data_IF_660115232907
#
_entry.id   IF_660115232907
#
_cell.length_a   1.000
_cell.length_b   1.000
_cell.length_c   1.000
_cell.angle_alpha   90.00
_cell.angle_beta   90.00
_cell.angle_gamma   90.00
#
_symmetry.space_group_name_H-M   'P 1'
#
loop_
_entity.id
_entity.type
_entity.pdbx_description
1 polymer ?
#
# COMPACT_ATOMS: atom_id res chain seq x y z
N UNK A 1 41.92 3.08 -32.27
CA UNK A 1 40.20 3.04 -31.98
C UNK A 1 40.12 1.36 -31.91
N UNK A 2 39.68 0.95 -30.48
CA UNK A 2 39.74 -0.36 -30.53
C UNK A 2 37.93 -0.34 -29.70
N UNK A 3 37.08 -1.14 -30.25
CA UNK A 3 35.94 -2.28 -30.48
C UNK A 3 36.27 -2.86 -29.23
N UNK A 4 35.13 -2.22 -28.40
CA UNK A 4 35.16 -3.09 -26.90
C UNK A 4 33.79 -4.39 -27.40
N UNK A 5 33.86 -5.68 -27.12
CA UNK A 5 32.86 -6.42 -27.75
C UNK A 5 32.33 -7.13 -26.40
N UNK A 6 31.04 -7.12 -26.06
CA UNK A 6 29.79 -7.59 -25.33
C UNK A 6 30.06 -9.15 -25.15
N UNK A 7 29.84 -9.44 -24.02
CA UNK A 7 30.25 -11.56 -23.95
C UNK A 7 28.77 -11.42 -24.20
N UNK A 8 28.05 -13.32 -23.89
CA UNK A 8 27.35 -13.43 -24.56
C UNK A 8 26.24 -13.96 -23.09
N UNK A 9 24.82 -14.36 -23.69
CA UNK A 9 23.83 -14.57 -22.90
C UNK A 9 23.75 -15.90 -22.94
N UNK A 10 23.86 -16.68 -21.58
CA UNK A 10 23.37 -18.41 -21.61
C UNK A 10 22.02 -18.41 -21.30
N UNK A 11 21.66 -19.25 -22.90
CA UNK A 11 20.17 -19.92 -22.55
C UNK A 11 19.94 -21.30 -21.54
N UNK A 12 18.84 -20.64 -20.37
CA UNK A 12 18.98 -21.99 -19.48
C UNK A 12 17.63 -22.62 -20.23
N UNK A 13 17.01 -23.81 -20.70
CA UNK A 13 16.46 -24.57 -21.16
C UNK A 13 15.40 -24.88 -19.89
N UNK A 14 14.22 -24.99 -19.41
CA UNK A 14 13.20 -25.54 -19.02
C UNK A 14 12.49 -26.51 -19.54
N UNK A 15 12.61 -27.86 -19.12
CA UNK A 15 11.99 -29.11 -19.57
C UNK A 15 10.72 -29.02 -19.16
N UNK A 16 9.48 -29.14 -20.14
CA UNK A 16 7.75 -29.23 -19.79
C UNK A 16 7.75 -30.52 -19.67
N UNK A 17 7.33 -31.10 -18.53
CA UNK A 17 7.02 -32.40 -18.27
C UNK A 17 5.11 -32.20 -18.39
N UNK A 18 4.75 -32.79 -18.95
CA UNK A 18 3.03 -33.03 -19.86
C UNK A 18 3.00 -33.87 -18.96
N UNK A 19 1.66 -33.53 -17.79
CA UNK A 19 0.70 -34.33 -17.55
C UNK A 19 -1.00 -33.89 -18.14
N UNK A 20 -1.33 -35.02 -19.24
CA UNK A 20 -2.66 -34.60 -19.53
C UNK A 20 -3.76 -35.38 -19.26
N UNK A 21 -5.34 -34.51 -18.04
CA UNK A 21 -5.99 -35.45 -17.77
C UNK A 21 -7.43 -35.02 -18.99
N UNK A 22 -8.34 -35.83 -19.31
CA UNK A 22 -9.56 -35.60 -19.83
C UNK A 22 -10.31 -34.81 -19.09
N UNK A 23 -11.19 -33.80 -19.86
CA UNK A 23 -12.41 -33.71 -18.98
C UNK A 23 -13.22 -33.91 -19.69
N UNK A 24 -14.36 -34.53 -18.76
CA UNK A 24 -15.74 -34.89 -19.31
C UNK A 24 -16.56 -33.94 -18.83
N UNK A 25 -17.46 -33.21 -19.46
CA UNK A 25 -18.37 -32.63 -19.17
C UNK A 25 -19.86 -33.48 -18.25
N UNK A 26 -20.47 -33.46 -17.52
CA UNK A 26 -22.01 -34.18 -17.52
C UNK A 26 -22.33 -32.45 -16.75
N UNK A 27 -23.79 -32.21 -17.23
CA UNK A 27 -24.44 -31.25 -17.27
C UNK A 27 -25.21 -31.25 -16.37
N UNK A 28 -25.92 -30.97 -15.21
CA UNK A 28 -27.13 -31.45 -14.35
C UNK A 28 -27.69 -29.94 -13.54
N UNK A 29 -28.87 -29.48 -14.31
CA UNK A 29 -29.71 -28.47 -14.06
C UNK A 29 -30.13 -29.04 -12.41
N UNK A 30 -30.30 -28.06 -11.53
CA UNK A 30 -31.08 -28.54 -10.55
C UNK A 30 -31.69 -27.13 -10.02
N UNK A 31 -32.74 -26.92 -9.95
CA UNK A 31 -33.42 -25.58 -9.23
C UNK A 31 -33.64 -25.45 -8.14
N UNK A 32 -32.83 -24.82 -6.81
CA UNK A 32 -33.31 -24.58 -5.71
C UNK A 32 -33.63 -23.28 -5.19
N UNK A 33 -35.04 -23.42 -4.84
CA UNK A 33 -35.50 -21.98 -4.72
C UNK A 33 -35.20 -21.61 -2.93
N UNK A 34 -34.67 -20.89 -2.68
CA UNK A 34 -34.61 -20.12 -1.16
C UNK A 34 -35.33 -19.46 -0.75
N UNK A 35 -35.91 -19.32 -0.06
CA UNK A 35 -36.91 -18.51 0.92
C UNK A 35 -36.26 -17.52 1.83
N UNK A 36 -35.69 -16.56 1.63
CA UNK A 36 -35.28 -15.68 2.58
C UNK A 36 -36.10 -15.45 3.69
N UNK A 37 -35.55 -15.88 5.00
CA UNK A 37 -35.71 -15.71 6.59
C UNK A 37 -35.10 -14.76 6.74
N UNK A 38 -35.69 -13.50 6.69
CA UNK A 38 -34.69 -11.70 7.27
C UNK A 38 -34.93 -12.20 9.04
N UNK A 39 -33.60 -12.69 9.53
CA UNK A 39 -33.46 -12.46 10.71
C UNK A 39 -32.85 -11.25 11.11
N UNK A 40 -33.60 -10.01 12.00
CA UNK A 40 -33.35 -9.00 12.03
C UNK A 40 -32.07 -9.07 13.41
N UNK A 41 -30.81 -8.59 12.70
CA UNK A 41 -29.62 -8.50 13.69
C UNK A 41 -29.93 -6.74 14.66
N UNK A 42 -30.04 -6.82 15.64
CA UNK A 42 -30.21 -4.87 16.47
C UNK A 42 -29.15 -4.72 16.30
N UNK A 43 -28.69 -3.55 15.65
CA UNK A 43 -27.38 -2.94 16.01
C UNK A 43 -27.54 -2.16 17.01
N UNK A 44 -26.17 -2.47 17.54
CA UNK A 44 -26.00 -1.82 19.15
C UNK A 44 -25.40 -0.31 18.28
N UNK A 45 -25.48 0.83 18.98
CA UNK A 45 -25.14 1.80 18.75
C UNK A 45 -23.64 1.90 18.47
N UNK A 46 -23.26 2.52 17.10
CA UNK A 46 -21.86 2.92 16.98
C UNK A 46 -21.36 4.05 18.03
N UNK A 47 -20.22 3.96 19.03
CA UNK A 47 -19.62 4.58 19.59
C UNK A 47 -19.50 6.13 18.52
N UNK A 48 -20.23 7.30 19.07
CA UNK A 48 -19.69 8.63 18.67
C UNK A 48 -18.23 8.58 18.58
N UNK A 49 -18.15 9.31 17.13
CA UNK A 49 -16.55 9.55 16.65
C UNK A 49 -16.22 11.12 17.88
N UNK A 50 -15.01 10.51 18.28
CA UNK A 50 -14.48 11.84 19.19
C UNK A 50 -14.45 13.29 18.32
N UNK A 51 -15.20 14.36 18.77
CA UNK A 51 -15.13 15.80 17.85
C UNK A 51 -13.29 16.05 18.32
N UNK A 52 -12.73 16.20 17.14
CA UNK A 52 -11.36 16.15 16.93
C UNK A 52 -10.86 17.51 17.58
N UNK A 53 -10.27 17.82 18.49
CA UNK A 53 -9.57 18.61 19.07
C UNK A 53 -8.76 19.50 18.26
N UNK A 54 -8.75 20.36 17.85
CA UNK A 54 -7.53 21.03 17.06
C UNK A 54 -6.39 20.64 17.85
N UNK A 55 -5.40 19.71 17.37
CA UNK A 55 -3.76 19.68 17.80
C UNK A 55 -3.26 21.19 17.05
N UNK A 56 -2.66 21.80 17.75
CA UNK A 56 -2.43 22.97 17.16
C UNK A 56 -0.60 22.94 16.24
N UNK A 57 -0.81 23.37 15.56
CA UNK A 57 0.16 23.55 14.40
C UNK A 57 1.50 23.02 15.10
N UNK A 58 2.52 22.81 15.06
CA UNK A 58 3.93 22.11 15.38
C UNK A 58 4.70 23.49 15.04
N UNK A 59 5.46 24.08 15.95
CA UNK A 59 6.24 25.21 15.73
C UNK A 59 7.39 24.32 15.37
N UNK A 60 7.80 25.68 13.89
CA UNK A 60 9.67 25.57 13.61
C UNK A 60 10.23 25.69 15.14
N UNK A 61 11.70 24.59 14.88
CA UNK A 61 12.46 25.09 16.02
C UNK A 61 13.03 26.64 15.48
N UNK A 62 13.87 27.08 16.83
CA UNK A 62 14.31 28.33 16.59
C UNK A 62 15.36 28.54 15.34
N UNK A 63 15.37 29.58 14.58
CA UNK A 63 16.12 29.76 12.92
C UNK A 63 15.35 28.96 12.10
N UNK A 64 13.92 28.38 11.92
CA UNK A 64 14.09 27.40 10.94
C UNK A 64 12.69 27.90 10.53
N UNK A 65 11.87 27.71 9.34
CA UNK A 65 10.76 28.35 8.86
C UNK A 65 9.68 27.13 8.29
N UNK A 66 8.59 27.39 8.90
CA UNK A 66 7.50 27.05 8.63
C UNK A 66 6.19 27.65 7.08
N UNK A 67 6.82 26.70 6.03
CA UNK A 67 6.10 26.16 4.91
C UNK A 67 4.39 25.94 4.99
N UNK A 68 3.50 26.74 4.65
CA UNK A 68 1.99 26.50 4.28
C UNK A 68 1.54 26.15 2.53
N UNK A 69 0.80 25.23 2.82
CA UNK A 69 0.08 24.79 1.84
C UNK A 69 -1.91 24.87 2.07
N UNK A 70 -2.28 25.74 1.02
CA UNK A 70 -3.76 25.64 1.51
C UNK A 70 -4.52 25.79 -0.22
N UNK A 71 -6.07 25.01 -0.19
CA UNK A 71 -6.81 24.73 -1.20
C UNK A 71 -6.93 26.18 -1.90
N UNK A 72 -6.91 26.98 -0.92
CA UNK A 72 -7.20 28.60 -1.04
C UNK A 72 -6.04 29.40 -1.48
N UNK A 73 -5.06 28.72 -1.27
CA UNK A 73 -3.55 29.57 -1.06
C UNK A 73 -3.34 30.15 -2.78
N UNK A 74 -2.54 30.43 -3.17
CA UNK A 74 -1.71 30.75 -4.53
C UNK A 74 -0.41 31.02 -4.54
N UNK A 75 -0.09 30.41 -5.66
CA UNK A 75 1.75 29.62 -5.72
C UNK A 75 2.70 31.01 -5.98
N UNK A 76 2.13 32.26 -6.19
CA UNK A 76 2.62 33.31 -6.24
C UNK A 76 2.64 34.18 -4.67
N UNK A 77 2.29 33.50 -3.96
CA UNK A 77 2.65 33.33 -2.19
C UNK A 77 4.00 33.15 -1.71
N UNK A 78 4.06 33.61 -0.30
CA UNK A 78 5.25 33.92 0.09
C UNK A 78 5.44 32.48 0.86
N UNK A 79 4.76 31.84 1.29
CA UNK A 79 4.26 30.22 1.79
C UNK A 79 3.99 30.62 3.32
N UNK A 80 3.69 31.61 3.20
CA UNK A 80 3.65 32.33 5.07
C UNK A 80 1.97 31.54 5.37
N UNK A 81 1.79 31.94 6.30
CA UNK A 81 0.22 30.96 7.18
C UNK A 81 -0.72 32.00 6.56
N UNK A 82 -0.11 33.25 6.69
CA UNK A 82 -1.41 34.57 5.79
C UNK A 82 -1.64 34.15 4.47
N UNK A 83 -0.65 33.91 3.89
CA UNK A 83 -0.26 33.94 2.22
C UNK A 83 0.06 32.31 2.09
N UNK A 84 -0.59 31.59 2.13
CA UNK A 84 -0.01 29.85 1.98
C UNK A 84 -0.05 29.66 0.60
N UNK A 85 0.80 28.80 0.19
CA UNK A 85 0.86 28.72 -1.53
C UNK A 85 -0.39 27.79 -1.71
N UNK A 86 -0.65 27.37 -2.63
CA UNK A 86 -1.61 26.82 -3.17
C UNK A 86 -1.32 24.37 -3.98
N UNK A 87 0.15 24.87 -4.44
CA UNK A 87 -0.07 23.27 -5.05
C UNK A 87 1.33 22.77 -4.52
N UNK A 88 1.28 21.32 -4.38
CA UNK A 88 2.22 20.12 -3.90
C UNK A 88 3.79 20.98 -5.37
N UNK A 89 3.15 21.13 -6.12
CA UNK A 89 4.23 21.48 -6.83
C UNK A 89 5.38 22.85 -6.57
N UNK A 90 4.37 23.89 -6.26
CA UNK A 90 5.36 25.26 -5.96
C UNK A 90 5.66 24.64 -4.79
N UNK A 91 5.34 24.24 -3.21
CA UNK A 91 5.89 23.80 -2.94
C UNK A 91 7.08 22.46 -2.53
N UNK A 92 7.65 22.00 -3.88
CA UNK A 92 8.66 21.16 -3.82
C UNK A 92 9.58 22.06 -4.34
N UNK A 93 8.99 22.87 -5.29
CA UNK A 93 10.31 24.41 -5.75
C UNK A 93 10.73 24.96 -5.08
N UNK A 94 10.58 24.87 -3.67
CA UNK A 94 11.29 25.89 -2.25
C UNK A 94 12.41 24.50 -2.36
N UNK A 95 13.41 25.94 -1.90
CA UNK A 95 14.61 25.09 -1.19
C UNK A 95 14.29 25.02 0.23
N UNK A 96 14.26 24.15 0.37
CA UNK A 96 14.16 23.86 2.34
C UNK A 96 15.70 23.39 2.88
N UNK A 97 15.59 23.26 4.26
CA UNK A 97 16.84 23.34 5.12
C UNK A 97 16.62 22.26 6.22
N UNK A 98 17.42 21.52 6.92
CA UNK A 98 17.19 20.91 8.37
C UNK A 98 16.43 21.54 9.58
N UNK A 99 15.31 20.73 9.30
CA UNK A 99 14.99 21.50 10.79
C UNK A 99 13.26 22.39 9.72
N UNK A 100 13.44 22.89 9.43
CA UNK A 100 11.64 23.68 8.10
C UNK A 100 10.77 22.50 7.97
N UNK A 101 10.01 23.01 8.18
CA UNK A 101 8.34 22.45 8.01
C UNK A 101 7.67 22.93 6.89
N UNK A 102 7.09 21.48 6.48
CA UNK A 102 6.01 21.71 4.84
C UNK A 102 4.74 21.76 5.50
N UNK A 103 3.95 22.68 5.76
CA UNK A 103 2.35 22.04 6.93
C UNK A 103 1.43 22.11 5.35
N UNK A 104 0.57 21.01 5.32
CA UNK A 104 -0.72 21.38 4.74
C UNK A 104 -2.02 21.85 5.17
N UNK A 105 -3.10 22.86 4.73
CA UNK A 105 -3.95 22.80 5.52
C UNK A 105 -5.00 21.70 5.84
N UNK A 106 -5.62 21.20 7.23
CA UNK A 106 -6.48 20.28 7.36
C UNK A 106 -8.12 20.68 6.50
N UNK A 107 -8.58 19.83 6.50
CA UNK A 107 -9.91 19.43 5.13
C UNK A 107 -9.41 19.55 3.94
N UNK A 108 -8.63 20.20 3.58
CA UNK A 108 -7.48 20.28 2.28
C UNK A 108 -7.21 19.04 1.57
N UNK A 109 -7.43 18.94 -0.03
CA UNK A 109 -7.08 17.80 -0.94
C UNK A 109 -6.24 18.31 -1.84
N UNK A 110 -4.44 17.78 -2.02
CA UNK A 110 -3.93 18.06 -2.77
C UNK A 110 -3.14 17.67 -3.61
N UNK A 111 -3.47 17.53 -5.14
CA UNK A 111 -2.66 16.54 -6.16
C UNK A 111 -1.45 16.60 -6.32
N UNK A 112 -0.72 15.36 -6.64
CA UNK A 112 0.88 15.45 -6.47
C UNK A 112 1.35 14.56 -6.05
N UNK A 113 2.74 15.19 -6.23
CA UNK A 113 3.87 13.97 -5.00
C UNK A 113 5.15 15.12 -4.16
N UNK A 114 5.57 14.11 -3.51
CA UNK A 114 6.37 14.76 -2.74
C UNK A 114 7.76 14.50 -3.29
N UNK A 115 8.23 14.12 -3.92
CA UNK A 115 9.42 13.61 -4.72
C UNK A 115 11.10 14.21 -4.48
N UNK A 116 10.61 15.59 -3.97
CA UNK A 116 12.13 15.85 -3.29
C UNK A 116 12.22 16.67 -1.50
N UNK A 117 12.92 15.72 -1.10
CA UNK A 117 12.60 16.18 0.52
C UNK A 117 14.08 16.82 -0.01
N UNK A 118 14.82 17.81 1.14
CA UNK A 118 15.83 18.29 1.51
C UNK A 118 16.13 17.10 2.41
N UNK A 119 18.12 16.51 2.28
CA UNK A 119 18.89 16.18 3.01
C UNK A 119 19.17 16.75 4.12
N UNK A 120 18.60 16.84 4.92
CA UNK A 120 18.96 17.77 6.23
C UNK A 120 20.58 17.76 6.41
N UNK A 121 21.35 18.91 6.54
CA UNK A 121 22.43 18.96 7.39
C UNK A 121 21.99 18.67 8.97
N UNK A 122 22.96 17.48 9.34
CA UNK A 122 22.70 17.60 10.95
C UNK A 122 21.56 16.34 11.57
N UNK A 123 21.24 16.64 12.83
CA UNK A 123 20.17 16.07 13.18
C UNK A 123 19.08 16.04 13.64
N UNK A 124 18.56 17.27 12.68
CA UNK A 124 16.96 18.11 12.49
C UNK A 124 16.36 17.43 11.51
N UNK A 125 15.04 16.69 12.00
CA UNK A 125 13.91 16.56 10.60
C UNK A 125 13.20 17.97 9.98
N UNK A 126 13.12 17.20 8.94
CA UNK A 126 12.49 18.35 8.13
C UNK A 126 11.13 17.31 8.26
N UNK A 127 9.96 18.54 8.66
CA UNK A 127 8.72 17.49 8.74
C UNK A 127 7.67 18.10 7.89
N UNK A 128 6.96 17.21 7.01
CA UNK A 128 5.87 17.02 6.22
C UNK A 128 4.63 17.13 7.62
N UNK A 129 3.58 17.90 7.50
CA UNK A 129 3.13 18.05 8.24
C UNK A 129 1.36 19.09 8.24
N UNK A 130 0.31 18.82 9.41
CA UNK A 130 -1.13 19.31 9.02
C UNK A 130 -0.81 20.73 9.71
N UNK A 131 -1.56 21.76 9.58
CA UNK A 131 -2.05 23.18 10.07
C UNK A 131 -3.61 23.45 10.21
N UNK A 132 -4.37 23.96 10.79
CA UNK A 132 -5.76 24.21 11.35
C UNK A 132 -6.11 23.07 11.74
N UNK A 133 -7.87 23.17 11.29
CA UNK A 133 -8.71 22.79 12.20
C UNK A 133 -8.93 21.57 11.05
N UNK A 134 -10.10 20.46 11.62
CA UNK A 134 -10.74 19.40 10.53
C UNK A 134 -9.62 18.58 10.15
N UNK A 135 -10.01 17.48 9.21
CA UNK A 135 -9.95 16.08 8.55
C UNK A 135 -8.29 16.50 8.27
N UNK A 136 -7.40 14.80 8.44
CA UNK A 136 -6.16 15.65 7.83
C UNK A 136 -6.35 15.48 6.39
N UNK A 137 -5.10 16.50 6.03
CA UNK A 137 -5.01 17.02 4.48
C UNK A 137 -4.32 15.89 3.73
N UNK A 138 -5.61 15.84 2.55
CA UNK A 138 -5.34 14.44 1.62
C UNK A 138 -3.67 15.09 0.44
N UNK A 139 -3.43 13.76 0.24
CA UNK A 139 -2.08 13.77 -0.28
C UNK A 139 -2.75 12.51 -1.41
N UNK A 140 -2.91 12.97 -2.70
CA UNK A 140 -3.43 12.11 -3.65
C UNK A 140 -2.70 12.63 -5.01
N UNK A 141 -2.37 11.46 -5.90
CA UNK A 141 -2.13 11.65 -6.84
C UNK A 141 -3.53 11.20 -8.24
N UNK A 142 -4.40 11.00 -7.80
CA UNK A 142 -5.55 10.68 -8.56
C UNK A 142 -5.74 11.33 -9.55
N UNK A 143 -6.10 11.08 -10.71
CA UNK A 143 -6.96 11.99 -12.30
C UNK A 143 -8.32 11.66 -11.59
N UNK A 144 -8.82 12.97 -11.64
CA UNK A 144 -10.17 13.17 -11.58
C UNK A 144 -10.84 13.26 -12.62
N UNK A 145 -11.89 11.37 -13.84
CA UNK A 145 -12.37 11.20 -14.84
C UNK A 145 -13.73 11.54 -14.19
N UNK A 146 -14.14 13.02 -14.36
CA UNK A 146 -15.71 13.50 -14.66
C UNK A 146 -16.45 14.52 -14.99
N UNK A 147 -15.60 14.57 -16.55
CA UNK A 147 -15.95 15.24 -17.44
C UNK A 147 -16.55 13.83 -18.46
N UNK A 148 -17.73 13.98 -18.88
CA UNK A 148 -18.00 13.18 -19.60
C UNK A 148 -18.46 13.12 -20.99
N UNK A 149 -17.59 14.67 -21.48
CA UNK A 149 -17.12 14.92 -23.12
C UNK A 149 -15.89 14.23 -23.45
N UNK A 150 -15.17 13.70 -22.47
CA UNK A 150 -13.68 13.92 -22.08
C UNK A 150 -13.49 12.19 -22.57
N UNK A 151 -14.48 11.58 -22.49
CA UNK A 151 -14.72 10.10 -23.11
C UNK A 151 -15.44 9.67 -24.76
N UNK A 152 -14.86 8.56 -25.03
CA UNK A 152 -15.07 8.63 -26.59
C UNK A 152 -15.40 6.76 -26.60
N UNK A 153 -16.66 6.32 -27.01
CA UNK A 153 -16.76 5.28 -27.56
C UNK A 153 -16.07 4.54 -28.32
N UNK A 154 -15.52 2.90 -28.16
CA UNK A 154 -14.48 2.83 -28.99
C UNK A 154 -15.10 1.43 -29.85
N UNK A 155 -15.77 0.90 -28.82
CA UNK A 155 -16.79 -0.46 -28.93
C UNK A 155 -17.46 -0.35 -28.33
N UNK A 156 -18.97 -1.28 -28.28
CA UNK A 156 -20.03 -1.49 -27.66
C UNK A 156 -19.45 -2.36 -26.07
N UNK A 157 -20.00 -1.22 -25.27
CA UNK A 157 -19.75 -1.06 -24.08
C UNK A 157 -17.86 -0.89 -23.33
N UNK A 158 -17.13 -0.29 -24.58
CA UNK A 158 -15.80 0.11 -24.14
C UNK A 158 -15.75 1.51 -24.55
N UNK A 159 -15.45 2.34 -23.58
CA UNK A 159 -15.15 4.07 -23.79
C UNK A 159 -13.70 3.94 -23.05
N UNK A 160 -13.26 5.06 -23.42
CA UNK A 160 -11.68 5.75 -23.32
C UNK A 160 -11.41 6.99 -22.85
N UNK A 161 -10.62 7.53 -22.58
CA UNK A 161 -10.33 8.55 -21.84
C UNK A 161 -8.47 8.69 -22.35
N UNK A 162 -8.09 10.09 -22.67
CA UNK A 162 -6.49 10.15 -23.03
C UNK A 162 -5.97 11.05 -21.72
N UNK A 163 -5.50 9.49 -20.62
CA UNK A 163 -5.00 10.40 -19.47
C UNK A 163 -3.34 11.24 -19.71
N UNK A 164 -3.01 11.24 -20.89
CA UNK A 164 -1.76 12.23 -20.89
C UNK A 164 -2.09 13.75 -21.65
N UNK A 165 -3.51 14.14 -21.93
CA UNK A 165 -3.89 15.32 -21.93
C UNK A 165 -4.64 15.52 -20.65
N UNK A 166 -4.12 16.59 -19.66
CA UNK A 166 -4.42 17.21 -18.44
C UNK A 166 -5.77 18.05 -19.16
N UNK A 167 -6.15 18.44 -19.80
CA UNK A 167 -8.12 19.09 -20.20
C UNK A 167 -9.03 18.13 -19.90
N UNK A 168 -8.67 16.52 -20.23
CA UNK A 168 -9.42 15.63 -19.75
C UNK A 168 -9.99 15.28 -18.49
N UNK A 169 -9.40 15.50 -17.69
CA UNK A 169 -9.24 15.12 -16.51
C UNK A 169 -8.75 16.63 -15.56
N UNK A 170 -9.39 16.05 -14.18
CA UNK A 170 -8.93 17.31 -12.83
C UNK A 170 -7.75 16.52 -12.68
N UNK A 171 -7.47 16.75 -11.16
CA UNK A 171 -6.53 16.15 -10.13
C UNK A 171 -4.90 16.14 -10.53
N UNK A 172 -4.67 15.34 -10.65
CA UNK A 172 -3.07 15.24 -10.93
C UNK A 172 -2.84 15.09 -12.48
N UNK A 173 -1.79 16.25 -12.81
CA UNK A 173 -1.67 17.07 -14.16
C UNK A 173 -0.35 15.64 -14.54
N UNK A 174 0.25 15.38 -13.79
CA UNK A 174 1.51 14.58 -14.49
C UNK A 174 1.33 13.47 -15.27
N UNK A 175 2.22 13.48 -16.14
CA UNK A 175 2.48 11.92 -17.04
C UNK A 175 2.23 10.29 -15.80
N UNK A 176 1.88 9.80 -17.03
CA UNK A 176 1.20 8.26 -16.26
C UNK A 176 -0.25 7.53 -16.42
N UNK A 177 0.10 6.62 -17.12
CA UNK A 177 -1.31 5.84 -17.43
C UNK A 177 -1.15 4.77 -17.17
N UNK A 178 -0.18 3.92 -16.18
CA UNK A 178 0.11 2.52 -15.11
C UNK A 178 -1.40 3.03 -14.31
N UNK A 179 -2.21 2.29 -14.51
CA UNK A 179 -3.33 2.77 -12.87
C UNK A 179 -3.31 1.76 -12.40
N UNK A 180 -3.48 1.64 -11.07
CA UNK A 180 -3.66 1.13 -10.14
C UNK A 180 -5.01 -0.14 -10.01
N UNK A 181 -5.89 1.34 -10.14
CA UNK A 181 -7.47 0.86 -9.61
C UNK A 181 -8.23 2.37 -10.20
N UNK A 182 -9.74 2.07 -10.46
CA UNK A 182 -10.41 2.91 -10.62
C UNK A 182 -11.24 2.76 -9.58
N UNK A 183 -11.02 4.20 -8.54
CA UNK A 183 -12.39 4.37 -7.48
C UNK A 183 -13.15 5.74 -7.74
N UNK A 184 -14.58 5.54 -6.85
CA UNK A 184 -15.64 6.55 -6.46
C UNK A 184 -16.20 6.10 -5.27
N UNK A 185 -15.35 7.30 -4.25
CA UNK A 185 -16.11 7.24 -3.27
C UNK A 185 -14.98 6.23 -2.55
N UNK A 186 -15.75 4.94 -1.56
CA UNK A 186 -14.46 3.38 -0.85
C UNK A 186 -14.73 2.93 -2.22
N UNK A 187 -15.69 2.52 -2.85
CA UNK A 187 -15.59 1.53 -3.97
C UNK A 187 -14.51 1.34 -5.04
N UNK A 188 -13.10 0.45 -4.63
CA UNK A 188 -12.60 0.43 -5.41
C UNK A 188 -12.89 -0.82 -6.74
N UNK A 189 -12.61 -0.52 -8.12
CA UNK A 189 -12.66 -1.32 -9.24
C UNK A 189 -11.28 -1.70 -9.28
N UNK A 190 -10.43 -2.77 -9.41
CA UNK A 190 -9.44 -3.19 -9.30
C UNK A 190 -8.56 -4.49 -10.27
N UNK A 191 -10.24 -4.30 -11.36
CA UNK A 191 -10.09 -5.99 -12.48
C UNK A 191 -9.37 -5.27 -13.82
N UNK A 192 -7.56 -4.68 -13.15
CA UNK A 192 -7.05 -4.36 -14.61
C UNK A 192 -6.75 -5.62 -15.05
N UNK A 193 -6.64 -5.61 -16.88
CA UNK A 193 -6.47 -6.44 -17.59
C UNK A 193 -4.99 -6.05 -18.52
N UNK A 194 -4.38 -6.89 -19.42
CA UNK A 194 -3.37 -7.08 -20.20
C UNK A 194 -3.76 -6.57 -21.33
N UNK A 195 -4.77 -6.46 -22.05
CA UNK A 195 -4.93 -6.42 -23.50
C UNK A 195 -6.73 -5.72 -23.37
N UNK A 196 -6.99 -4.59 -24.61
CA UNK A 196 -7.91 -4.73 -24.70
C UNK A 196 -8.84 -5.66 -24.69
N UNK A 197 -9.06 -6.71 -25.05
CA UNK A 197 -9.12 -7.58 -26.02
C UNK A 197 -9.84 -8.67 -24.82
N UNK A 198 -9.25 -8.39 -23.95
CA UNK A 198 -9.68 -9.19 -22.12
C UNK A 198 -11.07 -8.42 -21.28
N UNK A 199 -11.44 -6.83 -21.90
CA UNK A 199 -12.51 -6.23 -21.41
C UNK A 199 -13.80 -7.36 -21.35
N UNK A 200 -14.45 -7.99 -20.84
CA UNK A 200 -15.31 -8.62 -21.05
C UNK A 200 -16.43 -8.61 -19.78
N UNK A 201 -16.21 -8.06 -18.95
CA UNK A 201 -17.40 -8.16 -17.23
C UNK A 201 -16.96 -6.40 -17.24
N UNK A 202 -18.42 -5.59 -16.96
CA UNK A 202 -18.43 -4.35 -16.31
C UNK A 202 -17.00 -3.70 -15.38
N UNK A 203 -16.74 -2.61 -15.68
CA UNK A 203 -15.44 -2.37 -14.88
C UNK A 203 -14.41 -2.77 -14.68
N UNK A 204 -13.93 -4.01 -15.87
CA UNK A 204 -12.96 -4.49 -16.37
C UNK A 204 -12.21 -3.38 -17.17
N UNK A 205 -10.73 -3.10 -16.73
CA UNK A 205 -9.90 -1.64 -17.31
C UNK A 205 -8.58 -2.09 -17.65
N UNK A 206 -8.27 -1.93 -18.88
CA UNK A 206 -6.82 -1.22 -19.29
C UNK A 206 -6.03 -0.09 -19.95
N UNK A 207 -5.34 -0.16 -19.24
CA UNK A 207 -4.19 1.36 -20.07
C UNK A 207 -3.26 0.93 -21.18
N UNK A 208 -3.13 1.63 -22.03
CA UNK A 208 -2.05 1.88 -22.72
C UNK A 208 -0.75 3.53 -22.83
N UNK A 209 0.46 3.69 -23.42
CA UNK A 209 0.89 4.70 -23.07
C UNK A 209 0.27 5.83 -23.24
N UNK A 210 -1.41 5.96 -23.45
CA UNK A 210 -1.72 7.41 -23.65
C UNK A 210 -2.65 7.00 -23.19
N UNK A 211 -4.10 6.01 -23.39
CA UNK A 211 -5.65 6.22 -23.20
C UNK A 211 -5.69 5.00 -21.43
N UNK A 212 -6.70 5.16 -20.82
CA UNK A 212 -7.41 4.34 -20.10
C UNK A 212 -8.65 3.91 -20.87
N UNK A 213 -8.92 2.69 -21.10
CA UNK A 213 -9.95 2.09 -21.43
C UNK A 213 -10.87 1.15 -20.82
N UNK A 214 -12.02 1.28 -20.28
CA UNK A 214 -13.31 1.12 -19.39
C UNK A 214 -14.36 0.38 -19.72
N UNK A 215 -14.51 -0.84 -19.40
CA UNK A 215 -16.11 -1.74 -20.02
C UNK A 215 -16.93 -1.04 -19.06
N UNK A 216 -17.97 -0.41 -19.69
CA UNK A 216 -19.10 0.19 -19.38
C UNK A 216 -20.46 0.51 -20.16
N UNK A 217 -21.69 -0.27 -19.71
CA UNK A 217 -22.75 0.07 -20.69
C UNK A 217 -23.16 1.41 -20.79
N UNK A 218 -22.20 2.45 -20.05
CA UNK A 218 -22.90 3.79 -20.13
C UNK A 218 -21.41 4.35 -20.15
N UNK A 219 -21.48 5.74 -20.29
CA UNK A 219 -20.17 6.71 -19.91
C UNK A 219 -19.72 6.50 -18.74
N UNK A 220 -18.31 6.28 -18.48
CA UNK A 220 -17.93 5.81 -16.88
C UNK A 220 -18.07 6.87 -16.10
N UNK A 221 -18.00 8.29 -16.44
CA UNK A 221 -18.43 9.40 -15.40
C UNK A 221 -19.74 9.74 -15.04
N UNK A 222 -20.36 8.92 -16.03
CA UNK A 222 -22.29 9.18 -15.61
C UNK A 222 -22.19 7.85 -14.79
N UNK A 223 -21.87 6.73 -14.78
CA UNK A 223 -22.07 5.21 -14.19
C UNK A 223 -21.22 5.32 -12.62
N UNK A 224 -20.15 6.27 -12.53
CA UNK A 224 -19.63 6.10 -11.62
C UNK A 224 -19.13 7.55 -10.65
N UNK A 225 -20.09 8.51 -10.62
CA UNK A 225 -19.58 10.07 -10.34
C UNK A 225 -18.67 9.98 -8.82
N UNK A 226 -17.92 11.05 -9.31
CA UNK A 226 -16.56 11.19 -8.46
C UNK A 226 -15.74 9.99 -9.05
N UNK A 227 -15.84 9.56 -10.27
CA UNK A 227 -14.62 8.51 -10.61
C UNK A 227 -13.11 8.98 -11.21
N UNK A 228 -12.41 8.43 -10.22
CA UNK A 228 -10.69 8.39 -10.39
C UNK A 228 -10.23 7.42 -11.05
N UNK A 229 -9.22 7.51 -11.52
CA UNK A 229 -7.60 7.02 -11.57
C UNK A 229 -6.81 6.80 -10.85
N UNK A 230 -6.62 6.12 -10.00
CA UNK A 230 -4.95 5.84 -9.24
C UNK A 230 -3.48 5.16 -10.21
N UNK A 231 -3.31 6.39 -11.11
CA UNK A 231 -1.99 6.01 -11.38
C UNK A 231 -0.67 5.70 -10.80
N UNK A 232 0.55 4.82 -11.12
CA UNK A 232 1.67 4.92 -10.54
C UNK A 232 2.69 6.23 -10.10
N UNK A 233 2.98 5.90 -8.84
CA UNK A 233 3.82 7.00 -8.44
C UNK A 233 4.28 6.56 -7.31
N UNK A 234 5.11 7.41 -6.16
CA UNK A 234 5.26 7.17 -5.14
C UNK A 234 4.93 8.64 -4.49
N UNK A 235 3.70 8.70 -3.47
CA UNK A 235 3.55 9.72 -3.42
C UNK A 235 4.50 10.80 -2.28
N UNK A 236 5.12 10.52 -1.14
CA UNK A 236 6.08 10.44 -0.64
C UNK A 236 7.19 9.77 -0.82
N UNK A 237 8.47 10.12 -1.55
CA UNK A 237 10.05 9.83 -1.60
C UNK A 237 10.81 10.65 -0.35
N UNK A 238 11.07 9.43 0.60
CA UNK A 238 11.55 9.98 2.01
C UNK A 238 13.36 9.56 1.83
N UNK A 239 13.71 10.87 2.01
CA UNK A 239 15.18 10.68 1.97
C UNK A 239 15.62 11.05 3.84
N UNK A 240 17.09 11.29 4.16
CA UNK A 240 17.28 10.71 5.31
C UNK A 240 16.75 12.32 6.15
N UNK A 241 16.19 12.20 7.58
CA UNK A 241 16.35 13.31 8.33
C UNK A 241 15.24 13.62 7.83
N UNK A 242 13.72 13.06 7.74
CA UNK A 242 12.57 13.31 7.18
C UNK A 242 10.96 13.02 8.04
N UNK A 243 10.41 13.75 8.91
CA UNK A 243 9.07 13.36 9.44
C UNK A 243 7.94 13.54 9.24
N UNK A 244 7.49 12.71 8.90
CA UNK A 244 5.60 12.66 8.12
C UNK A 244 4.71 12.57 9.68
N UNK A 245 3.90 13.46 9.75
CA UNK A 245 3.15 13.72 10.79
C UNK A 245 1.62 13.77 10.60
N UNK A 246 0.29 12.82 10.72
CA UNK A 246 -0.71 13.18 10.52
C UNK A 246 -1.34 13.77 8.96
N UNK A 247 -1.10 13.18 8.46
CA UNK A 247 -1.07 13.20 6.41
C UNK A 247 -2.15 12.17 6.22
N UNK A 248 -3.24 12.26 5.37
CA UNK A 248 -3.95 11.17 4.48
C UNK A 248 -3.20 11.00 3.19
N UNK A 249 -3.26 9.50 2.81
CA UNK A 249 -2.60 9.37 1.43
C UNK A 249 -3.23 8.40 0.75
N UNK A 250 -3.79 8.84 -0.20
CA UNK A 250 -4.79 8.00 -1.18
C UNK A 250 -4.23 7.98 -2.69
N UNK A 251 -5.39 6.98 -2.78
CA UNK A 251 -5.39 7.30 -4.84
C UNK A 251 -4.25 7.31 -5.63
N UNK A 252 -2.93 5.72 -5.20
CA UNK A 252 -1.99 5.97 -6.00
C UNK A 252 -1.65 4.38 -6.35
N UNK A 253 -1.58 4.37 -7.81
CA UNK A 253 -1.29 3.04 -8.49
C UNK A 253 -0.22 2.71 -7.66
N UNK A 254 1.19 3.43 -7.03
CA UNK A 254 2.54 2.63 -6.62
C UNK A 254 2.09 2.77 -5.19
N UNK A 255 3.53 3.15 -4.51
CA UNK A 255 3.57 3.67 -3.14
C UNK A 255 2.63 4.79 -2.38
N UNK A 256 2.71 4.52 -1.19
CA UNK A 256 2.14 5.81 -0.53
C UNK A 256 3.85 6.56 -0.25
N UNK A 257 4.45 5.50 1.16
CA UNK A 257 5.88 6.17 1.41
C UNK A 257 6.54 4.90 0.98
N UNK A 258 8.25 5.42 0.85
CA UNK A 258 9.38 5.07 0.16
C UNK A 258 10.49 5.70 0.43
N UNK A 259 11.65 4.94 0.92
CA UNK A 259 13.02 4.98 0.88
C UNK A 259 13.10 5.20 -0.33
N UNK A 260 14.09 6.48 -0.54
CA UNK A 260 14.69 6.88 -2.04
C UNK A 260 16.31 6.70 -1.70
N UNK A 261 16.57 7.30 -0.77
CA UNK A 261 18.28 7.13 -0.80
C UNK A 261 18.80 6.07 -0.22
N UNK A 262 20.10 5.45 -0.89
CA UNK A 262 20.89 4.37 -0.10
C UNK A 262 21.98 4.87 0.72
N UNK A 263 21.95 5.03 2.53
CA UNK A 263 21.03 4.70 3.03
C UNK A 263 19.97 5.73 3.16
N UNK A 264 18.35 5.40 3.76
CA UNK A 264 17.64 6.35 4.19
C UNK A 264 17.68 6.32 5.75
N UNK A 265 17.90 7.08 6.85
CA UNK A 265 18.11 7.04 8.03
C UNK A 265 17.38 8.28 8.78
N UNK A 266 17.06 7.76 10.04
CA UNK A 266 16.57 9.20 11.04
C UNK A 266 15.11 9.29 10.39
N UNK A 267 14.23 8.67 10.08
CA UNK A 267 12.87 8.47 9.73
C UNK A 267 11.73 8.48 10.78
N UNK A 268 10.89 9.34 10.73
CA UNK A 268 9.42 9.43 11.27
C UNK A 268 8.65 9.27 10.53
N UNK A 269 7.67 7.88 10.39
CA UNK A 269 6.10 8.07 9.71
C UNK A 269 5.00 8.16 10.98
N UNK A 270 4.38 8.95 11.50
CA UNK A 270 3.49 9.51 12.53
C UNK A 270 2.41 9.81 12.13
N UNK A 271 1.44 8.72 12.74
CA UNK A 271 -0.43 9.70 12.71
C UNK A 271 -1.23 9.71 11.27
N UNK A 272 -0.55 9.28 10.42
CA UNK A 272 -1.06 9.05 9.29
C UNK A 272 -2.28 8.08 8.68
N UNK A 273 -3.00 8.18 7.80
CA UNK A 273 -4.40 7.61 7.23
C UNK A 273 -3.82 7.36 5.68
N UNK A 274 -3.34 6.08 5.79
CA UNK A 274 -3.13 5.39 4.67
C UNK A 274 -3.76 4.72 4.15
N UNK A 275 -4.48 4.60 2.84
CA UNK A 275 -5.36 3.85 1.98
C UNK A 275 -5.43 3.90 0.40
N UNK A 276 -6.14 2.97 -0.27
CA UNK A 276 -6.24 2.97 -1.21
C UNK A 276 -5.02 3.10 -2.16
N UNK A 277 -3.77 1.98 -2.18
CA UNK A 277 -2.57 2.50 -2.70
C UNK A 277 -1.97 1.08 -3.27
N UNK A 278 -1.73 1.03 -4.22
CA UNK A 278 -1.24 0.05 -5.64
C UNK A 278 -2.04 -0.79 -6.51
N UNK A 279 -1.24 -1.79 -7.08
CA UNK A 279 -2.37 -2.49 -7.89
C UNK A 279 -1.75 -1.73 -9.68
N UNK A 280 -0.86 -0.98 -9.68
CA UNK A 280 -0.25 -0.70 -10.83
C UNK A 280 0.59 -1.69 -11.41
N UNK A 281 1.13 -1.84 -12.27
CA UNK A 281 2.03 -2.93 -13.21
C UNK A 281 3.50 -2.51 -13.02
N UNK A 282 4.72 -3.38 -12.16
CA UNK A 282 5.70 -2.69 -11.83
C UNK A 282 6.83 -3.41 -13.43
N UNK A 283 7.19 -1.87 -14.20
CA UNK A 283 7.83 -1.92 -15.45
C UNK A 283 9.23 -2.36 -15.29
N UNK A 284 9.63 -3.54 -15.78
CA UNK A 284 10.84 -3.54 -15.86
C UNK A 284 11.26 -4.71 -15.18
N UNK A 285 10.02 -5.52 -14.31
CA UNK A 285 10.26 -6.45 -13.54
C UNK A 285 9.30 -7.88 -14.10
N UNK A 286 9.76 -9.27 -14.13
CA UNK A 286 9.22 -10.47 -14.92
C UNK A 286 8.69 -10.10 -16.68
N UNK A 287 7.32 -10.28 -16.48
CA UNK A 287 7.01 -9.65 -17.77
C UNK A 287 6.13 -8.37 -17.65
N UNK A 288 6.73 -7.88 -17.10
CA UNK A 288 6.27 -6.15 -16.89
C UNK A 288 4.41 -6.16 -16.42
N UNK A 289 4.22 -7.53 -15.85
CA UNK A 289 2.39 -7.55 -15.44
C UNK A 289 2.42 -8.28 -14.00
N UNK A 290 3.23 -7.56 -13.47
CA UNK A 290 3.51 -8.34 -12.00
C UNK A 290 2.84 -6.99 -11.59
N UNK A 291 1.94 -6.80 -10.26
CA UNK A 291 1.81 -5.55 -9.97
C UNK A 291 1.83 -5.52 -8.19
N UNK A 292 1.88 -4.36 -8.08
CA UNK A 292 3.18 -3.68 -6.71
C UNK A 292 1.96 -2.95 -5.97
N UNK A 293 2.61 -2.26 -5.24
CA UNK A 293 2.44 -0.94 -4.26
C UNK A 293 2.01 -1.02 -2.79
N UNK A 294 2.89 -0.26 -2.09
CA UNK A 294 2.80 -0.71 -0.43
C UNK A 294 2.46 0.71 0.02
N UNK A 295 1.92 0.38 1.34
CA UNK A 295 1.68 1.76 2.52
C UNK A 295 2.81 2.34 2.27
N UNK A 296 3.97 1.63 3.58
CA UNK A 296 5.19 2.22 3.95
C UNK A 296 6.58 1.49 3.67
N UNK A 297 7.25 1.91 2.78
CA UNK A 297 8.38 0.73 2.55
C UNK A 297 10.18 1.27 3.06
N UNK A 298 10.24 0.73 3.64
CA UNK A 298 11.82 0.73 3.73
C UNK A 298 12.33 -0.23 2.70
N UNK A 299 13.13 0.28 1.75
CA UNK A 299 13.78 -0.08 0.90
C UNK A 299 15.09 -0.02 1.19
N UNK A 300 16.16 -1.37 -0.12
CA UNK A 300 16.98 -1.49 0.28
C UNK A 300 17.98 -1.13 1.73
N UNK A 301 18.65 -0.47 1.64
CA UNK A 301 19.62 0.49 3.14
C UNK A 301 18.45 1.62 3.93
N UNK A 302 18.13 1.09 4.88
CA UNK A 302 17.54 2.15 5.68
C UNK A 302 17.99 2.08 7.44
N UNK A 303 17.92 2.57 8.10
CA UNK A 303 18.06 3.16 9.40
C UNK A 303 17.67 3.96 10.50
N UNK A 304 17.12 3.58 11.82
CA UNK A 304 16.68 4.55 12.93
C UNK A 304 15.63 5.44 11.68
N UNK A 305 14.56 4.07 11.80
CA UNK A 305 13.13 4.24 11.20
C UNK A 305 12.04 4.19 12.11
N UNK A 306 10.86 5.06 12.90
CA UNK A 306 9.72 4.79 13.88
C UNK A 306 8.62 5.41 13.08
N UNK A 307 7.67 3.93 12.79
CA UNK A 307 6.42 3.96 12.11
C UNK A 307 5.60 3.99 13.54
N UNK A 308 4.55 4.90 13.51
CA UNK A 308 3.83 4.85 14.72
C UNK A 308 2.57 5.72 14.39
N UNK A 309 1.36 5.03 15.56
CA UNK A 309 0.40 5.54 15.00
C UNK A 309 -0.47 5.71 13.78
N UNK A 310 -0.07 4.96 12.31
CA UNK A 310 -0.68 5.03 11.90
C UNK A 310 -1.36 4.02 11.27
N UNK A 311 -2.92 4.81 10.32
CA UNK A 311 -3.83 3.26 9.98
C UNK A 311 -3.11 3.40 8.90
N UNK A 312 -2.77 2.04 8.39
CA UNK A 312 -2.80 1.65 6.73
C UNK A 312 -3.70 0.58 6.18
N UNK A 313 -4.64 0.69 5.64
CA UNK A 313 -5.42 0.14 5.03
C UNK A 313 -5.91 0.16 3.38
N UNK A 314 -6.65 -0.98 2.73
CA UNK A 314 -6.56 -1.12 0.84
C UNK A 314 -5.45 -0.61 0.55
N UNK A 315 -5.01 -1.40 0.81
CA UNK A 315 -3.23 -1.76 -0.19
C UNK A 315 -2.90 -3.28 -0.31
N UNK A 316 -2.62 -3.00 -2.24
CA UNK A 316 -2.51 -3.92 -3.03
C UNK A 316 -1.77 -5.25 -2.72
N UNK A 317 -0.42 -4.66 -1.84
CA UNK A 317 0.42 -5.74 -1.43
C UNK A 317 0.81 -5.50 -0.32
N UNK A 318 1.76 -4.44 0.74
CA UNK A 318 1.76 -4.36 1.97
C UNK A 318 1.86 -3.36 2.87
N UNK A 319 0.96 -3.40 3.99
CA UNK A 319 1.01 -2.30 4.67
C UNK A 319 2.20 -1.35 4.67
N UNK A 320 3.30 -2.25 5.55
CA UNK A 320 4.56 -1.95 5.93
C UNK A 320 5.38 -3.15 5.02
N UNK A 321 6.76 -2.85 5.09
CA UNK A 321 7.91 -3.81 4.63
C UNK A 321 8.88 -3.49 4.46
N UNK A 322 9.94 -4.07 4.94
CA UNK A 322 11.92 -4.05 4.59
C UNK A 322 11.73 -4.71 3.67
N UNK A 323 12.28 -4.67 2.34
CA UNK A 323 12.56 -4.74 1.13
C UNK A 323 13.63 -4.46 0.28
N UNK A 324 14.38 -5.63 -0.28
CA UNK A 324 15.46 -5.22 -1.33
C UNK A 324 17.02 -5.44 -1.15
N UNK A 325 18.09 -4.98 -1.40
CA UNK A 325 19.30 -6.11 -1.87
C UNK A 325 19.98 -4.99 -1.01
N UNK A 326 19.55 -4.03 0.36
CA UNK A 326 20.80 -3.15 1.28
C UNK A 326 20.61 -4.05 2.38
N UNK A 327 21.26 -3.02 3.73
CA UNK A 327 21.14 -3.53 4.83
C UNK A 327 20.22 -2.33 6.00
N UNK A 328 19.20 -3.04 6.64
CA UNK A 328 18.38 -2.52 7.19
C UNK A 328 18.20 -2.63 8.55
N UNK A 329 18.48 -1.30 9.37
CA UNK A 329 18.93 -1.32 11.23
C UNK A 329 18.10 -1.04 11.88
N UNK A 330 17.91 -1.36 12.97
CA UNK A 330 17.20 -0.56 14.16
C UNK A 330 15.56 0.51 13.59
N UNK A 331 15.03 -0.51 13.18
CA UNK A 331 13.55 0.07 12.93
C UNK A 331 12.40 -0.77 13.68
N UNK A 332 11.40 0.50 14.28
CA UNK A 332 10.21 0.26 15.16
C UNK A 332 8.77 0.20 14.23
N UNK A 333 8.48 -0.35 14.14
CA UNK A 333 6.81 -0.06 13.85
C UNK A 333 5.51 -0.51 14.92
N UNK A 334 5.11 0.45 15.76
CA UNK A 334 4.91 0.76 17.08
C UNK A 334 3.55 1.26 17.28
N UNK A 335 2.21 0.82 18.37
CA UNK A 335 1.09 1.51 17.64
C UNK A 335 0.76 1.79 16.15
N UNK A 336 0.56 0.93 15.58
CA UNK A 336 -0.23 1.21 14.43
C UNK A 336 -1.65 0.18 14.13
N UNK A 337 -2.66 0.64 13.68
CA UNK A 337 -3.71 -0.84 12.54
C UNK A 337 -3.64 -0.61 11.53
N UNK A 338 -3.23 -1.55 10.60
CA UNK A 338 -3.12 -2.31 9.42
C UNK A 338 -4.12 -3.18 9.62
N UNK A 339 -5.07 -3.22 8.43
CA UNK A 339 -6.16 -4.11 8.24
C UNK A 339 -6.72 -4.10 7.04
N UNK A 340 -7.08 -5.24 6.54
CA UNK A 340 -7.58 -5.15 4.86
C UNK A 340 -6.43 -5.07 3.94
N UNK A 341 -5.59 -5.96 4.25
CA UNK A 341 -4.26 -5.39 3.06
C UNK A 341 -4.31 -6.67 2.35
N UNK A 342 -3.32 -6.96 1.34
CA UNK A 342 -2.60 -8.23 0.91
C UNK A 342 -1.99 -8.63 1.83
N UNK A 343 -1.18 -7.69 2.56
CA UNK A 343 -0.06 -8.20 3.60
C UNK A 343 0.00 -6.75 4.17
N UNK A 344 -0.15 -7.19 5.54
CA UNK A 344 0.26 -6.22 7.19
C UNK A 344 1.55 -5.98 7.26
N UNK A 345 2.08 -7.10 7.12
CA UNK A 345 3.67 -6.81 6.71
C UNK A 345 4.38 -8.41 6.23
N UNK A 346 5.38 -7.50 4.96
CA UNK A 346 6.34 -8.24 4.29
C UNK A 346 7.60 -7.72 4.54
N UNK A 347 8.82 -9.16 4.61
CA UNK A 347 9.46 -8.78 4.69
C UNK A 347 10.57 -9.85 3.65
N UNK A 348 11.96 -9.34 2.88
CA UNK A 348 12.30 -10.33 2.40
C UNK A 348 14.03 -9.22 1.78
N UNK A 349 14.90 -10.16 1.79
CA UNK A 349 16.31 -9.28 1.14
C UNK A 349 17.15 -10.35 0.53
N UNK A 350 17.76 -9.69 -0.74
CA UNK A 350 18.33 -10.28 -1.53
C UNK A 350 20.27 -10.17 -1.68
N UNK A 351 21.16 -10.81 -2.23
CA UNK A 351 22.63 -10.60 -2.27
C UNK A 351 22.49 -9.48 -3.73
N UNK A 352 23.11 -8.16 -3.31
CA UNK A 352 24.49 -8.65 -2.36
C UNK A 352 24.65 -7.80 -0.90
N UNK A 353 22.97 -7.82 -0.27
CA UNK A 353 22.47 -7.45 1.16
C UNK A 353 22.77 -7.64 2.73
N UNK A 354 22.94 -6.62 3.30
CA UNK A 354 23.50 -6.96 4.56
C UNK A 354 22.69 -7.42 5.79
N UNK A 355 21.06 -7.95 5.23
CA UNK A 355 19.86 -8.76 5.74
C UNK A 355 19.49 -7.13 6.92
N UNK A 356 18.51 -7.91 7.59
CA UNK A 356 17.59 -7.33 8.32
C UNK A 356 18.25 -7.31 10.37
N UNK A 357 18.44 -6.10 10.41
CA UNK A 357 19.10 -5.92 12.25
C UNK A 357 18.13 -5.34 13.16
N UNK A 358 18.06 -5.55 14.27
CA UNK A 358 17.31 -4.77 15.48
C UNK A 358 15.54 -4.04 14.82
N UNK A 359 15.08 -5.00 14.04
CA UNK A 359 13.49 -4.77 13.63
C UNK A 359 12.59 -5.28 14.76
N UNK A 360 12.11 -4.60 15.44
CA UNK A 360 10.92 -4.17 16.00
C UNK A 360 9.39 -3.79 15.92
N UNK A 361 8.56 -5.10 15.92
CA UNK A 361 6.94 -5.11 15.55
C UNK A 361 6.09 -4.99 17.19
N UNK A 362 6.04 -3.94 17.52
CA UNK A 362 5.04 -4.21 18.84
C UNK A 362 4.22 -2.88 19.18
N UNK A 363 2.92 -3.77 19.58
CA UNK A 363 2.23 -2.98 20.13
C UNK A 363 1.36 -2.64 19.11
N UNK A 364 0.78 -3.29 18.20
CA UNK A 364 0.33 -3.05 16.76
C UNK A 364 -0.99 -3.59 16.64
N UNK A 365 -2.21 -3.33 16.16
CA UNK A 365 -3.69 -3.87 16.11
C UNK A 365 -2.96 -4.42 14.27
N UNK A 366 -3.68 -5.83 14.41
CA UNK A 366 -3.36 -6.54 12.85
C UNK A 366 -4.44 -7.09 12.66
N UNK A 367 -5.18 -6.59 11.07
CA UNK A 367 -7.03 -7.20 11.00
C UNK A 367 -6.85 -7.62 10.09
N UNK A 368 -7.40 -8.70 9.19
CA UNK A 368 -7.89 -9.24 8.37
C UNK A 368 -6.43 -8.96 6.85
N UNK A 369 -4.96 -9.78 7.16
CA UNK A 369 -4.23 -9.64 6.42
C UNK A 369 -4.38 -10.38 5.19
N UNK A 370 -3.79 -10.56 4.38
CA UNK A 370 -3.90 -11.60 3.17
C UNK A 370 -5.80 -11.07 2.57
N UNK A 371 -6.45 -9.96 3.10
CA UNK A 371 -8.03 -9.56 2.49
C UNK A 371 -7.67 -8.64 1.52
N UNK A 372 -8.74 -7.82 2.08
CA UNK A 372 -9.20 -6.24 1.16
C UNK A 372 -8.79 -6.54 -0.66
N UNK A 373 -9.18 -5.50 -1.14
CA UNK A 373 -9.26 -5.88 -2.20
C UNK A 373 -8.07 -6.02 -3.19
N UNK A 374 -6.44 -5.94 -2.58
CA UNK A 374 -5.78 -6.17 -3.19
C UNK A 374 -5.87 -7.69 -2.82
N UNK A 375 -5.75 -8.55 -1.68
CA UNK A 375 -5.61 -10.15 -1.51
C UNK A 375 -6.50 -10.55 -2.88
N UNK A 376 -8.16 -9.65 -2.72
CA UNK A 376 -8.77 -10.47 -3.74
C UNK A 376 -8.41 -10.25 -5.55
N UNK A 377 -7.87 -8.65 -5.91
CA UNK A 377 -7.42 -8.89 -7.07
C UNK A 377 -6.23 -9.50 -7.44
N UNK A 378 -4.91 -9.72 -6.67
CA UNK A 378 -3.64 -10.49 -7.08
C UNK A 378 -4.29 -11.83 -7.20
N UNK A 379 -3.36 -12.52 -8.50
CA UNK A 379 -3.41 -13.48 -9.54
C UNK A 379 -3.11 -14.80 -8.50
N UNK A 380 -1.60 -14.31 -7.74
CA UNK A 380 -1.48 -15.14 -6.55
C UNK A 380 -2.68 -15.46 -5.36
N UNK A 381 -3.51 -16.17 -5.55
CA UNK A 381 -4.01 -16.03 -4.10
C UNK A 381 -3.48 -17.20 -3.03
N UNK A 382 -2.03 -18.21 -3.31
CA UNK A 382 -1.38 -18.50 -2.30
C UNK A 382 -1.01 -18.01 -1.00
N UNK A 383 -0.03 -16.96 -1.80
CA UNK A 383 0.78 -15.70 -1.16
C UNK A 383 -0.42 -14.85 0.21
N UNK A 384 -1.64 -14.82 -0.16
CA UNK A 384 -2.63 -14.33 0.99
C UNK A 384 -2.46 -14.78 2.17
N UNK A 385 -1.95 -13.47 2.76
CA UNK A 385 -1.57 -13.55 4.78
C UNK A 385 -1.16 -12.78 5.42
N UNK A 386 -1.39 -12.79 6.77
CA UNK A 386 -1.24 -11.70 7.55
C UNK A 386 0.18 -10.75 7.58
N UNK A 387 1.16 -12.13 7.46
CA UNK A 387 2.78 -11.70 7.57
C UNK A 387 3.48 -13.00 6.52
N UNK A 388 4.19 -12.08 5.34
CA UNK A 388 4.89 -12.70 4.86
C UNK A 388 6.22 -12.35 4.79
N UNK A 389 7.34 -13.62 4.13
CA UNK A 389 8.42 -13.61 3.55
C UNK A 389 8.43 -14.33 2.39
N UNK A 390 9.86 -13.55 1.97
CA UNK A 390 10.46 -14.61 0.69
C UNK A 390 11.81 -14.56 0.79
N UNK A 391 12.54 -14.85 1.85
CA UNK A 391 13.42 -14.95 2.45
C UNK A 391 14.10 -13.67 2.19
N UNK A 392 15.25 -13.99 2.76
CA UNK A 392 16.33 -12.94 3.17
C UNK A 392 17.92 -13.29 3.38
N UNK A 393 18.98 -12.32 3.12
CA UNK A 393 20.15 -12.86 3.58
C UNK A 393 20.31 -12.19 4.96
N UNK A 394 20.98 -13.22 5.70
CA UNK A 394 21.60 -13.20 6.86
C UNK A 394 22.94 -12.39 6.78
N UNK A 395 22.65 -11.64 8.15
CA UNK A 395 22.32 -11.66 9.56
C UNK A 395 20.03 -11.45 9.55
N UNK A 396 19.39 -12.10 10.38
CA UNK A 396 18.33 -11.28 10.52
C UNK A 396 17.87 -11.40 12.11
N UNK A 397 17.33 -10.83 12.25
CA UNK A 397 16.81 -9.83 13.97
C UNK A 397 15.40 -9.21 14.09
N UNK A 398 14.47 -10.25 13.81
CA UNK A 398 13.10 -9.55 13.77
C UNK A 398 12.52 -9.93 14.35
N UNK A 399 12.07 -9.28 15.67
CA UNK A 399 11.14 -9.43 16.44
C UNK A 399 9.66 -9.05 16.44
N UNK A 400 8.51 -9.94 16.40
CA UNK A 400 6.92 -9.37 16.34
C UNK A 400 6.35 -9.84 17.48
N UNK A 401 6.28 -8.72 18.77
CA UNK A 401 5.81 -9.05 19.96
C UNK A 401 4.54 -7.80 20.36
N UNK A 402 3.88 -8.74 21.89
CA UNK A 402 2.90 -7.49 22.13
C UNK A 402 1.15 -7.19 21.13
N UNK A 403 1.11 -7.65 19.72
CA UNK A 403 0.49 -7.39 18.51
C UNK A 403 -0.65 -7.94 18.82
N UNK A 404 -1.82 -7.60 18.58
CA UNK A 404 -2.98 -7.97 18.51
C UNK A 404 -3.16 -8.42 17.04
N UNK A 405 -3.61 -9.42 17.15
CA UNK A 405 -3.83 -10.15 15.46
C UNK A 405 -5.59 -10.45 15.74
N UNK A 406 -6.50 -10.14 14.54
CA UNK A 406 -7.57 -10.26 14.82
C UNK A 406 -7.88 -10.43 13.01
N UNK A 407 -8.36 -11.92 12.54
CA UNK A 407 -8.56 -12.42 11.82
C UNK A 407 -7.29 -12.35 10.58
N UNK A 408 -7.16 -13.62 9.71
CA UNK A 408 -6.71 -13.54 8.77
C UNK A 408 -7.47 -14.21 7.26
N UNK A 409 -6.69 -13.65 6.40
CA UNK A 409 -7.52 -14.28 4.81
C UNK A 409 -6.44 -14.87 4.52
N UNK A 410 -6.32 -16.45 3.98
CA UNK A 410 -5.87 -17.14 3.27
C UNK A 410 -5.09 -17.89 4.77
N UNK A 411 -3.68 -17.49 5.13
CA UNK A 411 -3.32 -17.82 6.03
C UNK A 411 -2.79 -17.21 7.62
N UNK A 412 -2.13 -17.45 8.61
CA UNK A 412 -1.61 -16.06 9.08
C UNK A 412 -0.09 -15.81 8.87
N UNK A 413 0.66 -16.84 9.03
CA UNK A 413 1.65 -16.45 8.17
C UNK A 413 1.58 -17.30 6.56
N UNK A 414 2.84 -16.76 5.72
CA UNK A 414 3.44 -16.92 4.46
C UNK A 414 4.82 -17.22 4.22
N UNK A 415 5.47 -18.08 4.05
CA UNK A 415 7.15 -18.28 3.94
C UNK A 415 7.39 -18.93 2.48
N UNK A 416 8.20 -18.18 1.55
CA UNK A 416 8.74 -18.79 0.27
C UNK A 416 9.93 -18.76 0.42
N UNK A 417 11.20 -19.52 0.57
CA UNK A 417 10.62 -21.23 0.65
C UNK A 417 9.76 -21.64 2.19
N UNK A 418 8.54 -23.13 2.04
CA UNK A 418 8.17 -23.05 2.98
C UNK A 418 9.23 -23.32 4.01
N UNK A 419 9.21 -23.14 5.43
CA UNK A 419 10.04 -23.12 6.01
C UNK A 419 9.42 -23.51 7.41
N UNK A 420 9.77 -23.98 8.72
CA UNK A 420 9.08 -24.01 10.17
C UNK A 420 9.22 -23.03 11.05
N UNK A 421 10.76 -22.20 10.95
CA UNK A 421 10.87 -21.10 11.36
C UNK A 421 11.99 -20.02 10.50
N UNK A 422 11.60 -19.33 9.88
CA UNK A 422 12.70 -18.47 9.10
C UNK A 422 13.37 -17.87 10.11
N UNK A 423 15.47 -17.78 9.98
CA UNK A 423 16.03 -17.63 10.86
C UNK A 423 16.07 -16.07 11.03
N UNK A 424 15.53 -15.62 12.06
CA UNK A 424 16.20 -14.42 12.82
C UNK A 424 14.49 -13.92 13.17
N UNK A 425 13.33 -14.37 12.68
CA UNK A 425 12.34 -13.36 12.94
C UNK A 425 11.59 -14.21 13.88
N UNK A 426 11.40 -13.79 15.16
CA UNK A 426 10.67 -14.12 15.96
C UNK A 426 9.29 -13.46 16.32
N UNK A 427 8.67 -14.26 16.63
CA UNK A 427 7.15 -14.04 17.51
C UNK A 427 7.17 -14.61 19.09
N UNK A 428 6.60 -13.45 19.63
CA UNK A 428 6.31 -13.92 20.62
C UNK A 428 4.81 -13.16 21.38
N UNK A 429 4.68 -13.39 22.72
CA UNK A 429 3.41 -12.65 23.07
C UNK A 429 2.41 -11.79 22.36
N UNK A 430 2.39 -12.32 21.70
CA UNK A 430 0.83 -12.24 21.03
C UNK A 430 0.13 -12.36 20.87
N UNK A 431 -1.62 -11.28 20.93
CA UNK A 431 -2.95 -11.94 20.94
C UNK A 431 -3.91 -12.39 20.19
N UNK A 432 -3.34 -13.66 19.57
CA UNK A 432 -4.11 -14.18 17.62
C UNK A 432 -5.37 -14.80 18.01
N UNK A 433 -6.32 -14.02 17.51
CA UNK A 433 -7.89 -14.36 17.13
C UNK A 433 -8.07 -14.69 15.76
N UNK A 434 -8.12 -15.77 15.47
CA UNK A 434 -8.61 -16.10 14.24
C UNK A 434 -10.11 -16.93 13.85
N UNK A 435 -10.70 -17.15 12.57
CA UNK A 435 -11.62 -18.50 11.88
C UNK A 435 -11.08 -19.72 12.36
N UNK A 436 -12.13 -20.47 12.86
CA UNK A 436 -11.73 -22.01 13.06
C UNK A 436 -11.70 -22.35 11.49
N UNK A 437 -10.55 -22.68 11.40
CA UNK A 437 -9.73 -23.43 9.71
C UNK A 437 -8.83 -22.20 9.05
N UNK A 438 -8.64 -21.08 9.66
CA UNK A 438 -7.67 -20.29 9.19
C UNK A 438 -6.37 -21.04 9.51
N UNK A 439 -5.58 -21.31 8.33
CA UNK A 439 -4.52 -21.93 8.17
C UNK A 439 -3.09 -20.64 9.31
N UNK A 440 -2.73 -21.76 10.06
CA UNK A 440 -1.17 -21.02 10.77
C UNK A 440 -0.05 -21.15 9.71
N UNK A 441 0.14 -21.83 8.75
CA UNK A 441 0.77 -21.34 7.77
C UNK A 441 0.47 -22.00 6.25
N UNK A 442 0.25 -21.20 5.02
CA UNK A 442 0.53 -21.77 3.88
C UNK A 442 1.73 -22.83 3.71
N UNK A 443 1.03 -24.30 3.09
CA UNK A 443 1.93 -25.40 2.94
C UNK A 443 2.02 -26.29 4.11
N UNK A 444 1.58 -25.90 5.12
CA UNK A 444 1.61 -26.82 6.46
C UNK A 444 0.39 -27.14 6.78
N UNK A 445 -0.15 -28.09 7.40
CA UNK A 445 -1.56 -28.68 7.59
C UNK A 445 -1.89 -28.12 8.93
N UNK A 446 -1.65 -27.28 9.62
CA UNK A 446 -2.20 -27.02 10.91
C UNK A 446 -3.22 -25.27 10.54
N UNK A 447 -4.24 -25.46 11.51
CA UNK A 447 -5.07 -24.68 11.33
C UNK A 447 -5.09 -23.80 12.86
N UNK A 448 -5.69 -22.75 12.84
CA UNK A 448 -5.93 -22.33 14.29
C UNK A 448 -5.99 -22.71 15.32
N UNK A 449 -7.11 -24.11 14.92
CA UNK A 449 -8.02 -24.97 16.19
C UNK A 449 -6.57 -25.91 16.17
N UNK A 450 -5.41 -25.93 15.85
CA UNK A 450 -3.75 -27.04 16.25
C UNK A 450 -3.06 -25.41 16.86
N UNK A 451 -3.31 -23.93 16.68
CA UNK A 451 -2.31 -23.33 16.82
C UNK A 451 -1.06 -23.76 18.24
N UNK A 452 -1.45 -24.10 19.33
CA UNK A 452 -0.48 -24.68 20.35
C UNK A 452 0.09 -25.83 19.52
N UNK A 453 -0.10 -26.45 18.69
CA UNK A 453 0.94 -27.79 18.33
C UNK A 453 1.68 -27.34 17.05
N UNK A 454 1.02 -26.33 16.28
CA UNK A 454 1.94 -25.66 15.06
C UNK A 454 3.00 -24.63 15.91
N UNK A 455 2.33 -23.84 17.20
CA UNK A 455 3.51 -23.10 17.69
C UNK A 455 5.16 -23.46 18.38
N UNK A 456 4.61 -25.15 18.96
CA UNK A 456 5.93 -26.03 19.31
C UNK A 456 6.01 -26.89 17.86
N UNK A 457 5.60 -27.38 17.06
CA UNK A 457 6.52 -27.68 15.67
C UNK A 457 7.44 -26.72 15.42
N UNK A 458 6.97 -25.75 15.31
CA UNK A 458 7.79 -24.72 14.44
C UNK A 458 8.82 -23.79 15.37
N UNK A 459 8.90 -23.75 16.65
CA UNK A 459 9.58 -23.19 17.72
C UNK A 459 9.17 -21.75 17.65
N UNK A 460 7.74 -21.05 17.62
CA UNK A 460 7.36 -19.77 17.42
C UNK A 460 6.50 -19.38 18.81
N UNK A 461 6.15 -18.06 18.58
CA UNK A 461 4.77 -17.48 19.06
C UNK A 461 4.83 -18.11 20.97
N UNK A 462 6.04 -18.10 20.95
CA UNK A 462 7.06 -18.00 23.04
C UNK A 462 5.48 -17.01 23.65
N UNK A 463 4.85 -18.10 24.53
CA UNK A 463 3.99 -16.37 25.34
C UNK A 463 2.46 -15.94 24.58
N UNK A 464 2.49 -16.16 23.56
CA UNK A 464 1.15 -15.77 23.09
C UNK A 464 0.52 -16.63 23.54
N UNK A 465 -1.15 -16.15 22.77
CA UNK A 465 -2.14 -16.38 23.07
C UNK A 465 -2.89 -17.03 21.87
N UNK A 466 -3.56 -18.17 21.85
CA UNK A 466 -4.60 -18.67 20.38
C UNK A 466 -6.10 -18.24 20.96
N UNK A 467 -6.88 -18.05 20.11
CA UNK A 467 -8.48 -17.77 20.21
C UNK A 467 -8.69 -18.36 19.00
N UNK A 468 -9.77 -19.32 18.67
CA UNK A 468 -10.47 -19.75 17.99
C UNK A 468 -11.99 -19.15 18.02
N UNK A 469 -12.44 -17.75 17.00
CA UNK A 469 -13.19 -17.45 16.61
C UNK A 469 -14.10 -18.30 15.54
N UNK A 470 -15.14 -18.60 17.04
CA UNK A 470 -16.44 -18.85 15.79
C UNK A 470 -16.88 -18.71 14.62
N UNK A 471 -17.36 -19.46 14.08
CA UNK A 471 -17.95 -18.80 12.13
C UNK A 471 -19.30 -18.08 12.50
N UNK A 472 -19.20 -17.02 11.89
CA UNK A 472 -20.10 -16.01 11.99
C UNK A 472 -21.78 -17.22 11.05
#
# INVERSE_FOLDING_TARGET
MSEHSRPPRRHLRSLRFGYGVFAVIVLLLGLAIFASHSTQHATEPTPAEPTATATPAPLPPPGHTAYHVSPQGDDDNPGTVDKPWRTIARAMAQTYTAGDQLLFQRGGEYFGIIDRVPTPDGPRRWLIGAYGEGEKPVISNAKILNDPAAWAPTAPNIWRINLNDATTHGGWDGDGTNVGFLASGDTIRSAKKTAISDLRTPWDFFDDSTYLYVRSTQNPSVAAPGLRAAPDAVLIRLHSNTEIDGIEMKDCGGHAIRGEDNPVVNVRVLNNYIHHIGGSFLIGYADDKVRYGNGIECLDSCSDWLVQGNEVHDVYDSAFTCQGSGTTTNIRVTKNFFHGNAHNLEFWTEQPGGGLHQILIDDNDFVDGGGGWGGQARPDQDNRAQFVSYGWVLPADIVVTNNRVTGASGSYVYHDPVAPNPPGWVFTDNDVKLESGTLMQNGQRYTIDDAAAWARANETESGSTFEVLGRP
#
